data_IF_151404097047
#
_entry.id   IF_151404097047
#
_cell.length_a   1.000
_cell.length_b   1.000
_cell.length_c   1.000
_cell.angle_alpha   90.00
_cell.angle_beta   90.00
_cell.angle_gamma   90.00
#
_symmetry.space_group_name_H-M   'P 1'
#
loop_
_entity.id
_entity.type
_entity.pdbx_description
1 polymer ?
#
# COMPACT_ATOMS: atom_id res chain seq x y z
N UNK A 1 3.30 -1.10 17.45
CA UNK A 1 2.89 -0.67 16.32
C UNK A 1 3.75 -0.91 15.19
N UNK A 2 4.13 -1.49 14.08
CA UNK A 2 5.53 -1.45 12.88
C UNK A 2 5.20 0.05 11.94
N UNK A 3 6.27 0.59 11.74
CA UNK A 3 6.27 1.24 10.37
C UNK A 3 7.15 1.36 9.54
N UNK A 4 6.50 1.63 8.32
CA UNK A 4 6.69 1.77 7.11
C UNK A 4 7.04 2.78 6.44
N UNK A 5 7.82 2.73 5.01
CA UNK A 5 7.86 4.26 4.05
C UNK A 5 7.58 3.32 3.04
N UNK A 6 6.62 4.34 1.82
CA UNK A 6 6.36 4.46 0.46
C UNK A 6 7.37 5.55 -0.18
N UNK A 7 8.24 4.72 -0.91
CA UNK A 7 8.43 5.97 -2.16
C UNK A 7 7.73 5.73 -3.24
N UNK A 8 7.79 6.66 -3.79
CA UNK A 8 7.36 6.60 -5.66
C UNK A 8 8.63 6.79 -6.36
N UNK A 9 8.73 5.93 -7.27
CA UNK A 9 10.11 5.74 -8.08
C UNK A 9 10.82 6.93 -8.56
N UNK A 10 10.37 8.12 -8.40
CA UNK A 10 10.85 9.40 -8.92
C UNK A 10 12.40 10.04 -8.71
N UNK A 11 12.72 9.66 -7.59
CA UNK A 11 14.06 10.15 -7.04
C UNK A 11 15.28 9.26 -7.96
N UNK A 12 16.34 9.91 -7.37
CA UNK A 12 17.82 9.38 -7.86
C UNK A 12 17.87 7.88 -7.97
N UNK A 13 18.46 6.94 -7.92
CA UNK A 13 19.00 5.89 -7.72
C UNK A 13 20.07 6.20 -6.12
N UNK A 14 20.60 6.75 -6.17
CA UNK A 14 21.51 7.18 -5.41
C UNK A 14 20.82 7.71 -3.58
N UNK A 15 19.85 8.30 -4.45
CA UNK A 15 18.79 9.06 -3.25
C UNK A 15 18.09 8.15 -2.49
N UNK A 16 17.24 7.10 -3.71
CA UNK A 16 16.59 6.08 -3.33
C UNK A 16 17.03 5.50 -2.10
N UNK A 17 18.54 4.62 -2.41
CA UNK A 17 19.36 4.03 -1.70
C UNK A 17 19.74 4.59 -0.37
N UNK A 18 19.53 5.69 -0.46
CA UNK A 18 19.90 6.84 0.87
C UNK A 18 19.10 7.19 1.32
N UNK A 19 17.68 7.34 1.61
CA UNK A 19 16.82 7.41 2.14
C UNK A 19 15.98 5.59 2.78
N UNK A 20 16.77 5.02 1.81
CA UNK A 20 16.27 3.40 2.42
C UNK A 20 17.26 3.22 3.92
N UNK A 21 18.49 3.35 3.91
CA UNK A 21 19.51 3.41 4.62
C UNK A 21 19.34 4.20 5.96
N UNK A 22 18.32 5.40 5.85
CA UNK A 22 17.76 6.41 6.51
C UNK A 22 16.68 5.56 7.40
N UNK A 23 15.68 5.29 6.70
CA UNK A 23 14.57 4.73 6.89
C UNK A 23 14.88 3.37 8.34
N UNK A 24 15.81 3.10 7.27
CA UNK A 24 16.43 1.49 8.60
C UNK A 24 16.94 2.29 10.09
N UNK A 25 17.99 2.90 9.96
CA UNK A 25 18.67 4.04 11.08
C UNK A 25 17.19 4.40 12.03
N UNK A 26 16.40 4.87 11.53
CA UNK A 26 15.36 5.56 11.67
C UNK A 26 14.52 4.34 12.59
N UNK A 27 14.51 3.16 12.94
CA UNK A 27 14.14 1.80 12.78
C UNK A 27 12.15 1.42 12.50
N UNK A 28 12.68 2.26 10.94
CA UNK A 28 11.21 1.40 9.98
C UNK A 28 11.96 0.06 9.89
N UNK A 29 10.53 -0.76 9.69
CA UNK A 29 10.66 -1.79 9.74
C UNK A 29 10.52 -2.63 8.60
N UNK A 30 9.59 -1.83 7.26
CA UNK A 30 9.08 -1.86 6.36
C UNK A 30 9.75 -1.04 4.98
N UNK A 31 10.01 -0.85 3.67
CA UNK A 31 9.83 0.11 2.26
C UNK A 31 9.41 -0.98 1.91
N UNK A 32 8.77 -0.16 1.23
CA UNK A 32 7.29 -0.44 -0.08
C UNK A 32 7.97 0.60 -1.28
N UNK A 33 7.66 0.27 -2.65
CA UNK A 33 7.21 1.01 -3.89
C UNK A 33 6.20 0.67 -4.52
N UNK A 34 5.79 2.32 -4.83
CA UNK A 34 4.84 2.17 -6.17
C UNK A 34 5.30 1.46 -7.62
N UNK A 35 4.46 0.59 -7.94
CA UNK A 35 4.61 0.18 -9.16
C UNK A 35 3.82 0.51 -10.58
N UNK A 36 4.12 1.63 -11.52
CA UNK A 36 3.14 2.11 -12.41
C UNK A 36 4.45 2.89 -13.36
N UNK A 37 4.78 1.64 -14.03
CA UNK A 37 5.99 1.64 -14.77
C UNK A 37 6.18 2.58 -16.18
N UNK A 38 5.47 3.38 -16.43
CA UNK A 38 4.55 4.56 -17.27
C UNK A 38 5.15 5.86 -16.72
N UNK A 39 4.50 5.76 -15.01
CA UNK A 39 4.98 6.99 -14.51
C UNK A 39 6.30 7.22 -13.84
N UNK A 40 6.87 6.50 -13.63
CA UNK A 40 7.78 6.31 -12.99
C UNK A 40 9.22 5.29 -13.25
N UNK A 41 10.04 4.65 -12.58
CA UNK A 41 11.07 3.82 -12.63
C UNK A 41 10.46 2.25 -12.22
N UNK A 42 11.42 1.31 -13.16
CA UNK A 42 10.95 -0.14 -12.78
C UNK A 42 10.81 -0.63 -10.97
N UNK A 43 9.76 -0.69 -10.12
CA UNK A 43 10.30 -1.23 -9.23
C UNK A 43 10.97 -2.36 -8.42
N UNK A 44 11.12 -3.03 -9.45
CA UNK A 44 12.01 -4.32 -8.97
C UNK A 44 13.79 -4.62 -8.91
N UNK A 45 13.68 -3.42 -10.38
CA UNK A 45 15.49 -3.05 -10.04
C UNK A 45 15.58 -2.20 -8.86
N UNK A 46 14.62 -1.39 -8.54
CA UNK A 46 14.79 -0.42 -7.13
C UNK A 46 14.47 -1.50 -6.37
N UNK A 47 13.67 -2.25 -6.20
CA UNK A 47 13.86 -3.20 -4.76
C UNK A 47 14.98 -3.70 -4.69
N UNK A 48 15.79 -4.17 -5.75
CA UNK A 48 16.99 -4.67 -5.45
C UNK A 48 17.98 -4.15 -4.66
N UNK A 49 17.96 -2.70 -5.43
CA UNK A 49 18.89 -2.35 -4.85
C UNK A 49 18.80 -1.60 -3.43
N UNK A 50 17.53 -1.35 -2.90
CA UNK A 50 16.88 -1.49 -1.49
C UNK A 50 17.32 -2.78 -0.78
N UNK A 51 17.35 -4.26 -1.34
CA UNK A 51 17.73 -5.08 -0.47
C UNK A 51 18.98 -4.97 -0.03
N UNK A 52 19.66 -4.58 -1.47
CA UNK A 52 21.26 -4.34 -0.38
C UNK A 52 21.63 -3.27 -0.08
N UNK A 53 20.65 -2.20 -0.22
CA UNK A 53 20.78 -1.19 0.61
C UNK A 53 20.55 -0.93 2.49
N UNK A 54 20.17 -2.40 2.59
CA UNK A 54 19.13 -2.38 4.07
C UNK A 54 19.29 -4.24 4.68
N UNK A 55 19.58 -4.37 5.51
CA UNK A 55 19.48 -5.79 6.53
C UNK A 55 19.01 -5.91 7.44
N UNK A 56 17.46 -5.00 7.87
CA UNK A 56 16.58 -5.69 8.33
C UNK A 56 15.41 -5.40 7.94
N UNK A 57 14.95 -4.33 6.97
CA UNK A 57 13.86 -4.03 6.19
C UNK A 57 13.09 -4.96 5.35
N UNK A 58 12.00 -5.33 5.73
CA UNK A 58 11.26 -6.35 4.58
C UNK A 58 10.98 -5.05 3.49
N UNK A 59 10.74 -5.42 2.48
CA UNK A 59 10.60 -5.22 1.31
C UNK A 59 9.65 -5.45 0.46
N UNK A 60 8.36 -4.78 -0.15
CA UNK A 60 7.77 -5.47 -0.85
C UNK A 60 7.06 -3.79 -2.51
N UNK A 61 6.50 -4.27 -3.09
CA UNK A 61 5.64 -3.44 -3.77
C UNK A 61 4.37 -2.86 -2.81
N UNK A 62 3.61 -1.49 -2.95
CA UNK A 62 3.01 -1.07 -2.70
C UNK A 62 1.45 -0.49 -3.67
N UNK A 63 1.53 -0.80 -4.59
CA UNK A 63 1.13 -2.27 -4.88
C UNK A 63 1.46 -2.13 -6.61
N UNK A 64 2.07 -3.77 -7.14
CA UNK A 64 1.93 -4.39 -7.91
C UNK A 64 0.59 -4.65 -8.39
N UNK A 65 0.44 -4.97 -9.63
CA UNK A 65 -0.35 -5.75 -10.29
C UNK A 65 -0.57 -6.77 -11.31
N UNK A 66 -1.52 -7.79 -11.49
CA UNK A 66 -1.45 -8.99 -12.53
C UNK A 66 -1.16 -8.56 -13.60
N UNK A 67 -1.42 -7.81 -14.30
CA UNK A 67 -1.57 -7.43 -16.15
C UNK A 67 -0.40 -6.06 -16.63
N UNK A 68 0.51 -6.11 -15.77
CA UNK A 68 1.89 -5.33 -16.54
C UNK A 68 2.88 -6.07 -16.49
N UNK A 69 2.44 -7.45 -15.57
CA UNK A 69 3.72 -8.32 -15.60
C UNK A 69 2.80 -9.80 -15.44
N UNK A 70 2.87 -10.41 -16.23
CA UNK A 70 2.45 -12.10 -15.98
C UNK A 70 2.97 -12.51 -14.68
N UNK A 71 2.16 -13.50 -13.78
CA UNK A 71 2.25 -13.68 -12.50
C UNK A 71 3.59 -14.93 -12.34
N UNK A 72 4.03 -15.60 -13.49
CA UNK A 72 5.16 -16.10 -13.34
C UNK A 72 6.51 -15.21 -12.71
N UNK A 73 6.60 -14.39 -14.06
CA UNK A 73 7.59 -13.62 -14.02
C UNK A 73 7.54 -12.89 -12.84
N UNK A 74 6.44 -12.07 -11.73
CA UNK A 74 6.35 -11.61 -10.53
C UNK A 74 6.52 -12.64 -9.57
N UNK A 75 6.81 -14.04 -9.98
CA UNK A 75 6.88 -14.88 -9.03
C UNK A 75 8.44 -15.09 -9.28
N UNK A 76 9.07 -15.03 -10.12
CA UNK A 76 10.74 -15.54 -10.25
C UNK A 76 11.07 -13.93 -9.73
N UNK A 77 11.17 -12.57 -10.31
CA UNK A 77 11.34 -12.01 -9.63
C UNK A 77 11.56 -11.52 -8.43
N UNK A 78 10.25 -11.95 -7.52
CA UNK A 78 10.86 -12.18 -5.80
C UNK A 78 11.19 -13.19 -5.26
N UNK A 79 11.43 -14.74 -6.06
CA UNK A 79 12.11 -15.79 -5.82
C UNK A 79 13.72 -15.14 -5.94
N UNK A 80 13.92 -14.19 -6.76
CA UNK A 80 15.37 -13.11 -6.59
C UNK A 80 16.08 -12.72 -5.34
N UNK A 81 14.64 -11.64 -4.97
CA UNK A 81 14.83 -10.36 -4.59
C UNK A 81 14.36 -10.93 -3.25
N UNK A 82 13.76 -12.01 -2.67
CA UNK A 82 13.81 -13.09 -1.41
C UNK A 82 15.22 -13.14 -1.09
N UNK A 83 16.45 -14.00 -2.51
CA UNK A 83 17.13 -14.73 -2.13
C UNK A 83 18.70 -13.47 -2.00
N UNK A 84 18.19 -12.28 -2.49
CA UNK A 84 19.05 -11.02 -2.21
C UNK A 84 18.92 -10.38 -1.07
N UNK A 85 17.53 -10.32 -0.57
CA UNK A 85 17.10 -9.82 0.82
C UNK A 85 17.57 -11.03 2.02
N UNK A 86 17.75 -11.62 1.72
CA UNK A 86 17.77 -13.00 3.18
C UNK A 86 16.41 -13.15 3.30
N UNK A 87 15.30 -13.59 2.89
CA UNK A 87 14.10 -13.57 3.45
C UNK A 87 13.22 -12.78 3.65
N UNK A 88 13.24 -11.32 3.46
CA UNK A 88 12.54 -9.97 3.51
C UNK A 88 11.89 -9.63 2.77
N UNK A 89 10.98 -10.54 1.37
CA UNK A 89 10.59 -9.91 0.49
C UNK A 89 8.63 -10.02 1.27
N UNK A 90 8.11 -8.94 0.91
CA UNK A 90 6.58 -9.02 0.39
C UNK A 90 5.98 -8.86 -0.60
N UNK A 91 4.85 -9.17 -0.88
CA UNK A 91 4.25 -8.54 -2.03
C UNK A 91 2.84 -8.21 -1.69
N UNK A 92 2.69 -6.94 -2.09
CA UNK A 92 1.64 -5.99 -2.37
C UNK A 92 1.27 -5.89 -2.95
N UNK A 93 -0.08 -6.30 -3.59
CA UNK A 93 -1.10 -6.49 -5.08
C UNK A 93 -2.15 -5.93 -4.88
N UNK A 94 -2.67 -5.67 -5.54
CA UNK A 94 -3.94 -5.07 -6.12
C UNK A 94 -4.34 -5.02 -7.63
N UNK A 95 -5.77 -4.52 -7.73
CA UNK A 95 -5.95 -4.58 -9.37
C UNK A 95 -5.79 -3.78 -10.25
N UNK A 96 -4.00 -3.18 -10.16
CA UNK A 96 -3.63 -1.68 -10.85
C UNK A 96 -4.68 -0.98 -11.72
N UNK A 97 -4.88 0.20 -10.82
CA UNK A 97 -5.44 1.62 -10.70
C UNK A 97 -4.44 2.53 -11.88
N UNK A 98 -3.36 2.96 -11.45
CA UNK A 98 -2.25 4.00 -12.00
C UNK A 98 -1.30 3.15 -13.34
N UNK A 99 -1.04 2.13 -12.94
CA UNK A 99 0.02 1.32 -13.99
C UNK A 99 -1.08 1.09 -14.87
N UNK A 100 -2.06 1.02 -15.17
CA UNK A 100 -3.51 0.48 -16.07
C UNK A 100 -4.11 1.44 -16.51
N UNK A 101 -4.85 2.61 -16.34
CA UNK A 101 -5.46 3.75 -16.50
C UNK A 101 -4.42 4.59 -17.47
N UNK A 102 -3.50 4.87 -16.79
CA UNK A 102 -2.18 5.79 -17.41
C UNK A 102 -1.96 5.29 -19.19
N UNK A 103 -2.27 3.80 -19.45
CA UNK A 103 -2.50 3.08 -20.72
C UNK A 103 -3.96 2.73 -21.02
N UNK A 104 -4.73 3.86 -20.95
CA UNK A 104 -6.17 3.69 -21.22
C UNK A 104 -7.41 2.37 -21.13
N UNK A 105 -6.60 1.41 -20.08
CA UNK A 105 -7.42 0.39 -20.10
C UNK A 105 -7.64 0.46 -18.08
N UNK A 106 -8.51 -0.52 -18.00
CA UNK A 106 -9.54 -0.68 -16.36
C UNK A 106 -8.34 -1.37 -16.03
N UNK A 107 -8.54 -1.57 -14.59
CA UNK A 107 -8.26 -2.52 -13.13
C UNK A 107 -8.46 -3.96 -13.60
N UNK A 108 -8.33 -4.82 -13.66
CA UNK A 108 -8.63 -6.35 -14.14
C UNK A 108 -9.53 -6.80 -12.75
N UNK A 109 -9.61 -8.01 -13.42
CA UNK A 109 -10.59 -8.49 -12.24
C UNK A 109 -10.90 -8.76 -10.77
N UNK A 110 -11.40 -8.97 -10.16
CA UNK A 110 -11.21 -9.95 -8.89
C UNK A 110 -10.61 -11.35 -8.97
N UNK A 111 -11.45 -11.67 -10.18
CA UNK A 111 -10.68 -13.15 -9.83
C UNK A 111 -9.28 -13.46 -10.45
N UNK A 112 -8.54 -12.25 -11.45
CA UNK A 112 -7.68 -12.58 -12.06
C UNK A 112 -6.41 -11.95 -10.93
N UNK A 113 -6.75 -11.25 -9.90
CA UNK A 113 -5.99 -10.98 -9.10
C UNK A 113 -5.66 -11.95 -8.33
N UNK A 114 -7.33 -12.94 -8.14
CA UNK A 114 -7.00 -14.16 -6.68
C UNK A 114 -6.51 -15.09 -7.70
N UNK A 115 -6.14 -15.50 -8.66
CA UNK A 115 -5.38 -16.53 -9.50
C UNK A 115 -4.10 -16.00 -9.12
N UNK A 116 -4.18 -14.98 -9.80
CA UNK A 116 -2.40 -14.22 -9.99
C UNK A 116 -2.11 -14.42 -8.54
N UNK A 117 -2.19 -14.46 -7.37
CA UNK A 117 -2.11 -14.42 -6.16
C UNK A 117 -1.79 -15.78 -6.11
N UNK A 118 -2.57 -16.60 -6.12
CA UNK A 118 -2.44 -18.25 -6.13
C UNK A 118 -0.96 -18.64 -6.92
N UNK A 119 -0.77 -18.26 -8.21
CA UNK A 119 0.18 -18.49 -9.02
C UNK A 119 1.39 -18.05 -8.50
N UNK A 120 1.53 -16.68 -7.83
CA UNK A 120 2.93 -16.17 -7.60
C UNK A 120 3.31 -16.70 -6.04
N UNK A 121 1.98 -16.82 -4.97
CA UNK A 121 2.39 -17.78 -3.93
C UNK A 121 2.83 -19.27 -4.45
N UNK A 122 2.51 -19.70 -5.32
CA UNK A 122 2.40 -21.51 -5.10
C UNK A 122 4.09 -21.41 -5.65
N UNK A 123 4.68 -21.16 -7.01
CA UNK A 123 5.66 -20.66 -7.52
C UNK A 123 6.82 -20.56 -6.90
N UNK A 124 6.22 -19.56 -5.57
CA UNK A 124 7.73 -18.76 -4.69
C UNK A 124 7.53 -19.75 -3.72
N UNK A 125 6.49 -20.31 -3.40
CA UNK A 125 6.83 -21.81 -2.07
C UNK A 125 7.23 -23.30 -2.79
N UNK A 126 7.77 -22.84 -4.32
CA UNK A 126 8.03 -24.53 -4.41
C UNK A 126 7.20 -25.25 -4.74
N UNK A 127 5.85 -25.16 -5.45
CA UNK A 127 4.48 -25.80 -5.51
C UNK A 127 4.28 -25.51 -7.08
N UNK A 128 4.02 -26.76 -7.77
CA UNK A 128 3.64 -26.87 -9.02
C UNK A 128 2.28 -26.19 -8.96
N UNK A 129 1.82 -25.27 -10.39
CA UNK A 129 0.68 -24.69 -10.05
C UNK A 129 0.42 -24.59 -11.77
N UNK A 130 -1.24 -24.97 -12.04
CA UNK A 130 -1.84 -25.18 -13.52
C UNK A 130 -2.14 -23.34 -13.52
N UNK A 131 -1.80 -23.18 -14.60
CA UNK A 131 -1.90 -21.54 -14.68
C UNK A 131 -2.29 -21.46 -16.43
N UNK A 132 -3.62 -21.15 -17.04
CA UNK A 132 -3.86 -21.02 -18.61
C UNK A 132 -3.31 -22.54 -19.87
N UNK A 133 -3.85 -23.60 -18.65
CA UNK A 133 -3.65 -24.84 -19.22
C UNK A 133 -1.83 -25.47 -19.17
N UNK A 134 -1.09 -25.28 -18.74
CA UNK A 134 0.05 -25.28 -18.66
C UNK A 134 0.06 -25.76 -16.78
N UNK A 135 0.88 -26.81 -16.53
CA UNK A 135 1.61 -27.03 -15.42
C UNK A 135 2.90 -26.34 -15.36
N UNK A 136 3.17 -25.35 -14.35
CA UNK A 136 4.23 -23.89 -13.93
C UNK A 136 4.78 -24.21 -12.51
N UNK A 137 6.27 -24.52 -12.56
CA UNK A 137 7.08 -24.63 -11.63
C UNK A 137 8.55 -23.75 -11.66
N UNK A 138 9.13 -22.72 -10.67
CA UNK A 138 10.16 -22.38 -10.42
C UNK A 138 11.16 -23.86 -10.18
N UNK A 139 11.79 -24.43 -10.97
CA UNK A 139 12.79 -25.49 -10.91
C UNK A 139 13.90 -25.12 -10.27
N UNK A 140 14.45 -23.74 -10.19
CA UNK A 140 15.71 -23.37 -9.40
C UNK A 140 15.50 -22.47 -8.36
N UNK A 141 14.34 -22.14 -8.11
CA UNK A 141 14.02 -21.08 -6.72
C UNK A 141 14.20 -22.46 -5.42
N UNK A 142 14.28 -21.76 -4.32
CA UNK A 142 14.11 -22.12 -3.14
C UNK A 142 12.59 -22.13 -2.77
N UNK A 143 11.93 -22.84 -1.58
CA UNK A 143 10.85 -23.01 -1.07
C UNK A 143 10.78 -21.30 0.17
N UNK A 144 10.04 -20.94 0.27
CA UNK A 144 10.22 -19.86 0.89
C UNK A 144 8.70 -19.28 1.18
N UNK A 145 8.41 -18.94 2.38
CA UNK A 145 6.66 -18.32 2.78
C UNK A 145 6.68 -16.95 2.18
N UNK A 146 6.01 -16.80 1.00
CA UNK A 146 5.78 -14.94 0.70
C UNK A 146 4.53 -14.59 1.40
N UNK A 147 4.05 -13.27 2.22
CA UNK A 147 3.67 -12.97 2.67
C UNK A 147 2.80 -11.67 1.76
N UNK A 148 1.37 -11.92 1.19
CA UNK A 148 0.70 -11.29 0.50
C UNK A 148 -0.20 -10.15 1.00
N UNK A 149 -0.08 -9.10 0.96
CA UNK A 149 -0.65 -7.79 1.51
C UNK A 149 -1.59 -7.09 0.32
N UNK A 150 -2.60 -7.79 0.26
CA UNK A 150 -3.90 -7.07 -0.98
C UNK A 150 -4.28 -5.37 -0.65
N UNK A 151 -4.39 -4.69 -1.84
CA UNK A 151 -4.95 -3.40 -1.76
C UNK A 151 -6.23 -3.55 -1.80
N UNK A 152 -7.24 -2.98 -0.99
CA UNK A 152 -8.50 -2.91 -1.49
C UNK A 152 -9.37 -2.30 -0.48
N UNK A 153 -11.02 -1.81 -1.19
CA UNK A 153 -11.55 -1.04 -0.40
C UNK A 153 -13.14 -1.97 -0.33
N UNK A 154 -13.35 -2.88 -1.32
CA UNK A 154 -14.94 -3.49 -2.38
C UNK A 154 -14.74 -4.81 -0.86
N UNK A 155 -16.48 -4.87 -0.79
CA UNK A 155 -16.24 -5.67 -0.20
C UNK A 155 -16.08 -6.81 -0.75
N UNK A 156 -15.69 -7.11 -2.12
CA UNK A 156 -15.28 -8.45 -3.05
C UNK A 156 -13.91 -8.88 -2.74
N UNK A 157 -13.16 -7.36 -2.41
CA UNK A 157 -11.93 -7.62 -2.21
C UNK A 157 -11.80 -7.89 -1.02
N UNK A 158 -12.50 -7.23 -0.17
CA UNK A 158 -11.80 -7.14 1.56
C UNK A 158 -12.35 -8.79 1.89
N UNK A 159 -13.70 -9.67 1.37
CA UNK A 159 -13.82 -10.75 1.03
C UNK A 159 -12.60 -11.88 0.61
N UNK A 160 -12.26 -11.76 -0.49
CA UNK A 160 -10.84 -12.13 -0.84
C UNK A 160 -9.98 -12.03 -0.12
N UNK A 161 -9.48 -10.91 0.97
CA UNK A 161 -8.69 -10.28 1.63
C UNK A 161 -8.66 -11.27 2.79
N UNK A 162 -9.60 -11.99 3.12
CA UNK A 162 -10.00 -12.63 4.49
C UNK A 162 -9.62 -13.57 4.17
N UNK A 163 -10.21 -14.50 2.81
CA UNK A 163 -9.82 -15.79 2.85
C UNK A 163 -8.34 -16.15 2.73
N UNK A 164 -7.68 -15.48 1.82
CA UNK A 164 -6.28 -15.50 1.20
C UNK A 164 -5.21 -14.89 1.58
N UNK A 165 -5.82 -13.34 2.06
CA UNK A 165 -4.24 -12.89 2.22
C UNK A 165 -3.29 -12.53 3.66
N UNK A 166 -2.10 -12.30 3.95
CA UNK A 166 -1.65 -12.57 5.05
C UNK A 166 -1.63 -10.68 5.74
N UNK A 167 -2.32 -9.50 4.89
CA UNK A 167 -2.32 -8.20 5.33
C UNK A 167 -3.53 -7.63 3.96
N UNK A 168 -3.83 -6.76 5.03
CA UNK A 168 -4.72 -5.48 4.05
C UNK A 168 -3.86 -4.46 3.92
N UNK A 169 -3.69 -3.62 2.58
CA UNK A 169 -3.47 -2.15 2.40
C UNK A 169 -4.76 -1.09 2.70
N UNK A 170 -5.05 -0.62 3.23
CA UNK A 170 -5.86 0.33 3.87
C UNK A 170 -5.62 2.06 2.79
N UNK A 171 -5.73 2.63 2.18
CA UNK A 171 -4.80 3.87 1.33
C UNK A 171 -5.61 5.02 2.26
N UNK A 172 -5.87 5.15 3.72
CA UNK A 172 -6.39 6.08 4.77
C UNK A 172 -5.90 5.47 5.42
N UNK A 173 -5.66 7.26 6.41
CA UNK A 173 -5.87 7.56 8.03
C UNK A 173 -6.92 7.57 8.72
N UNK A 174 -7.98 7.25 8.59
CA UNK A 174 -9.36 8.20 9.15
C UNK A 174 -9.72 6.69 9.96
N UNK A 175 -9.64 7.03 11.24
CA UNK A 175 -10.08 5.71 11.98
C UNK A 175 -11.41 5.45 12.42
N UNK A 176 -12.67 5.59 12.06
CA UNK A 176 -13.81 5.04 11.57
C UNK A 176 -13.92 4.26 10.20
N UNK A 177 -13.35 4.85 9.45
CA UNK A 177 -13.63 4.15 8.10
C UNK A 177 -12.32 3.01 8.60
N UNK A 178 -11.09 3.15 8.84
CA UNK A 178 -10.37 1.64 9.48
C UNK A 178 -10.91 0.68 10.54
N UNK A 179 -11.81 1.42 11.36
CA UNK A 179 -13.05 0.42 12.31
C UNK A 179 -13.82 -0.51 11.48
N UNK A 180 -14.39 0.14 10.34
CA UNK A 180 -15.06 -0.36 9.28
C UNK A 180 -14.76 -1.17 8.38
N UNK A 181 -13.34 -0.77 8.25
CA UNK A 181 -12.37 -2.00 6.61
C UNK A 181 -12.02 -3.47 7.73
N UNK A 182 -11.91 -3.15 9.49
CA UNK A 182 -11.25 -4.05 10.24
C UNK A 182 -12.18 -5.20 10.21
N UNK A 183 -13.33 -4.39 10.85
CA UNK A 183 -14.64 -5.28 10.93
C UNK A 183 -15.36 -6.29 9.90
N UNK A 184 -14.77 -5.56 8.17
CA UNK A 184 -14.87 -6.35 7.37
C UNK A 184 -14.01 -7.87 7.35
N UNK A 185 -13.13 -7.27 7.27
CA UNK A 185 -12.20 -8.24 7.16
C UNK A 185 -12.07 -9.36 8.09
N UNK A 186 -12.39 -8.94 9.12
CA UNK A 186 -12.58 -9.80 10.40
C UNK A 186 -13.72 -10.69 10.64
N UNK A 187 -15.30 -9.93 9.34
CA UNK A 187 -16.07 -11.21 9.34
C UNK A 187 -15.64 -12.10 8.16
N UNK A 188 -14.54 -11.79 7.38
CA UNK A 188 -13.97 -12.43 5.87
C UNK A 188 -13.27 -13.79 6.43
N UNK A 189 -12.43 -13.37 7.42
CA UNK A 189 -11.72 -14.27 8.03
C UNK A 189 -12.66 -15.30 8.94
N UNK A 190 -13.65 -15.34 9.10
CA UNK A 190 -14.14 -16.10 10.03
C UNK A 190 -15.27 -16.77 9.06
N UNK A 191 -15.71 -16.44 7.78
CA UNK A 191 -16.46 -16.41 6.89
C UNK A 191 -15.59 -17.89 6.12
N UNK A 192 -13.95 -17.65 6.22
CA UNK A 192 -13.05 -18.56 5.34
C UNK A 192 -12.47 -19.54 6.51
N UNK A 193 -13.12 -19.58 7.50
CA UNK A 193 -12.77 -20.65 9.04
C UNK A 193 -11.34 -20.42 9.35
N UNK A 194 -10.48 -18.81 9.51
CA UNK A 194 -9.48 -18.35 9.40
C UNK A 194 -9.43 -17.80 10.84
N UNK A 195 -8.25 -17.77 11.74
CA UNK A 195 -8.11 -17.06 12.95
C UNK A 195 -8.05 -15.87 12.97
N UNK A 196 -9.77 -14.82 13.59
CA UNK A 196 -9.24 -13.78 13.87
C UNK A 196 -8.32 -12.87 14.06
N UNK A 197 -7.78 -12.04 13.47
CA UNK A 197 -6.16 -11.02 13.58
C UNK A 197 -5.14 -11.83 12.50
N UNK A 198 -5.44 -13.26 11.85
CA UNK A 198 -4.98 -13.52 10.47
C UNK A 198 -4.75 -12.61 9.88
N UNK A 199 -5.53 -11.59 9.57
CA UNK A 199 -4.77 -10.61 8.10
C UNK A 199 -4.24 -9.61 8.79
N UNK A 200 -3.56 -8.86 8.45
CA UNK A 200 -2.75 -8.19 9.46
C UNK A 200 -3.15 -6.53 8.83
N UNK A 201 -3.80 -5.52 9.25
CA UNK A 201 -4.02 -4.12 9.01
C UNK A 201 -2.68 -3.25 9.14
N UNK A 202 -2.39 -2.51 7.49
CA UNK A 202 -1.84 -1.58 7.17
C UNK A 202 -2.83 -0.44 6.96
N UNK A 203 -2.75 1.20 7.73
CA UNK A 203 -2.53 1.82 7.03
C UNK A 203 -2.07 2.79 6.22
N UNK A 204 -1.80 3.43 5.15
CA UNK A 204 -0.81 3.68 4.52
C UNK A 204 -1.48 5.27 3.90
N UNK A 205 -0.54 6.13 4.48
CA UNK A 205 -1.24 7.55 3.96
C UNK A 205 0.08 8.47 3.79
N UNK A 206 -0.13 9.66 3.57
CA UNK A 206 1.04 10.46 4.15
C UNK A 206 0.66 11.06 5.34
N UNK A 207 2.13 11.24 5.86
CA UNK A 207 2.13 12.13 6.81
C UNK A 207 3.40 13.20 6.66
N UNK A 208 2.86 14.74 7.65
CA UNK A 208 3.70 15.50 7.18
C UNK A 208 3.61 16.43 8.75
N UNK A 209 4.73 16.61 9.05
CA UNK A 209 4.67 17.57 10.37
C UNK A 209 5.38 18.64 9.92
N UNK A 210 4.21 19.25 10.87
CA UNK A 210 4.44 20.91 10.54
C UNK A 210 3.58 22.00 10.98
N UNK A 211 3.23 23.37 10.61
CA UNK A 211 1.74 23.89 10.45
C UNK A 211 0.88 23.36 9.32
N UNK A 212 -0.34 23.37 10.66
CA UNK A 212 -0.92 22.63 9.59
C UNK A 212 -1.76 22.80 7.92
N UNK A 213 -1.69 23.93 7.88
CA UNK A 213 -1.92 24.76 6.63
C UNK A 213 -0.62 23.95 5.29
N UNK A 214 0.47 24.33 5.84
CA UNK A 214 1.82 23.23 5.05
C UNK A 214 1.33 22.18 4.72
N UNK A 215 0.74 21.26 5.52
CA UNK A 215 0.50 19.51 6.12
C UNK A 215 -0.62 19.81 5.05
N UNK A 216 -1.42 20.37 4.87
CA UNK A 216 -2.57 20.09 4.12
C UNK A 216 -2.51 20.39 2.30
N UNK A 217 -1.59 21.49 2.34
CA UNK A 217 -1.14 22.00 0.94
C UNK A 217 -0.29 20.70 0.63
N UNK A 218 0.62 20.25 0.92
CA UNK A 218 1.78 18.83 0.79
C UNK A 218 0.94 17.62 0.75
N UNK A 219 -0.73 17.49 0.89
CA UNK A 219 -0.94 16.09 1.35
C UNK A 219 -2.55 16.03 0.90
N UNK A 220 -2.73 17.39 0.10
CA UNK A 220 -4.28 17.53 -0.31
C UNK A 220 -4.23 16.29 -1.85
N UNK A 221 -3.57 16.21 -2.19
CA UNK A 221 -3.23 15.17 -3.55
C UNK A 221 -3.59 13.81 -2.86
N UNK A 222 -3.64 13.46 -1.71
CA UNK A 222 -3.61 12.04 -1.71
C UNK A 222 -5.01 11.13 -1.30
N UNK A 223 -6.35 12.43 -1.10
CA UNK A 223 -7.62 12.19 -1.30
C UNK A 223 -8.08 12.44 -2.55
N UNK A 224 -7.57 12.77 -3.23
CA UNK A 224 -7.64 12.72 -4.59
C UNK A 224 -7.20 11.62 -5.62
N UNK A 225 -6.37 10.99 -5.13
CA UNK A 225 -5.49 9.26 -4.97
C UNK A 225 -6.86 8.76 -5.27
N UNK A 226 -7.35 8.87 -3.37
CA UNK A 226 -8.28 7.64 -2.87
C UNK A 226 -9.64 7.56 -3.91
N UNK A 227 -9.73 9.39 -4.23
CA UNK A 227 -11.05 9.09 -5.15
C UNK A 227 -11.41 8.24 -6.03
N UNK A 228 -9.99 7.71 -7.02
CA UNK A 228 -10.83 6.63 -7.62
C UNK A 228 -10.84 5.44 -7.44
N UNK A 229 -10.59 4.87 -6.43
CA UNK A 229 -11.21 3.75 -6.02
C UNK A 229 -12.76 3.91 -5.61
N UNK A 230 -12.97 4.75 -5.01
CA UNK A 230 -14.04 5.36 -4.03
C UNK A 230 -15.55 5.32 -5.21
N UNK A 231 -15.08 6.26 -6.55
CA UNK A 231 -15.61 6.35 -7.82
C UNK A 231 -15.85 4.55 -8.32
N UNK A 232 -14.97 3.89 -8.05
CA UNK A 232 -15.12 2.58 -8.81
C UNK A 232 -16.30 1.37 -7.73
N UNK A 233 -16.44 2.17 -6.18
CA UNK A 233 -16.99 1.68 -5.38
C UNK A 233 -19.05 1.94 -6.01
N UNK A 234 -18.98 3.53 -5.70
CA UNK A 234 -20.00 3.90 -5.46
C UNK A 234 -21.12 3.49 -7.74
N UNK A 235 -20.04 3.40 -8.34
CA UNK A 235 -20.31 2.57 -9.25
C UNK A 235 -21.04 1.04 -9.39
N UNK A 236 -20.32 0.36 -8.44
CA UNK A 236 -20.60 -1.07 -8.15
C UNK A 236 -21.76 -1.65 -7.33
N UNK A 237 -21.55 -1.09 -6.13
CA UNK A 237 -22.08 -0.99 -4.44
C UNK A 237 -23.56 0.28 -4.82
N UNK A 238 -24.28 -0.30 -3.78
CA UNK A 238 -25.43 0.42 -3.71
C UNK A 238 -24.72 1.69 -2.33
N UNK A 239 -25.19 3.10 -2.74
CA UNK A 239 -24.39 3.75 -1.73
C UNK A 239 -24.87 3.67 -0.07
N UNK A 240 -25.68 2.88 -0.07
CA UNK A 240 -26.27 2.35 1.50
C UNK A 240 -25.48 1.54 2.35
N UNK A 241 -24.78 0.83 1.30
CA UNK A 241 -24.19 -0.32 2.08
C UNK A 241 -22.35 0.49 2.17
N UNK A 242 -22.24 1.53 2.05
CA UNK A 242 -20.79 2.55 2.08
C UNK A 242 -20.64 3.36 2.99
N UNK A 243 -19.91 3.56 3.73
CA UNK A 243 -20.05 4.60 4.53
C UNK A 243 -19.74 6.03 3.98
N UNK A 244 -20.72 6.96 4.09
CA UNK A 244 -20.67 8.57 4.12
C UNK A 244 -19.58 9.02 3.72
N UNK A 245 -18.68 9.03 5.01
CA UNK A 245 -17.54 9.72 5.46
C UNK A 245 -16.68 9.30 4.08
N UNK A 246 -16.20 7.56 3.26
CA UNK A 246 -15.98 7.44 1.91
C UNK A 246 -16.39 7.80 1.08
N UNK A 247 -17.69 7.91 0.55
CA UNK A 247 -18.55 8.15 -0.19
C UNK A 247 -18.86 9.77 -0.82
N UNK A 248 -19.00 10.74 0.27
CA UNK A 248 -19.37 11.72 0.33
C UNK A 248 -18.59 13.07 -0.58
N UNK A 249 -17.60 12.94 -0.15
CA UNK A 249 -16.68 13.99 -0.30
C UNK A 249 -16.54 13.83 -2.17
N UNK A 250 -16.72 12.64 -2.76
CA UNK A 250 -16.44 12.73 -4.25
C UNK A 250 -17.20 13.27 -4.78
N UNK A 251 -18.22 14.04 -4.43
CA UNK A 251 -19.70 14.37 -5.46
C UNK A 251 -19.26 15.58 -6.35
N UNK A 252 -18.38 16.04 -6.00
CA UNK A 252 -17.22 17.24 -7.05
C UNK A 252 -16.40 16.86 -7.85
N UNK A 253 -16.05 15.71 -7.77
CA UNK A 253 -15.01 15.16 -8.82
C UNK A 253 -15.71 15.85 -9.74
N UNK A 254 -14.89 16.05 -11.14
CA UNK A 254 -14.92 15.92 -12.49
C UNK A 254 -13.87 14.78 -13.12
N UNK A 255 -13.02 14.87 -12.92
CA UNK A 255 -12.40 14.03 -13.78
C UNK A 255 -10.94 13.73 -12.56
N UNK A 256 -9.94 12.74 -13.64
CA UNK A 256 -9.07 12.76 -12.76
C UNK A 256 -7.70 12.88 -13.66
N UNK A 257 -6.35 13.13 -13.98
CA UNK A 257 -5.42 12.70 -14.82
C UNK A 257 -4.27 11.94 -13.98
N UNK A 258 -4.59 11.08 -14.46
CA UNK A 258 -3.38 10.01 -14.11
C UNK A 258 -1.73 10.45 -14.57
N UNK A 259 -1.04 11.74 -15.11
CA UNK A 259 0.08 12.10 -15.68
C UNK A 259 0.15 12.68 -14.43
N UNK A 260 -0.78 13.18 -13.12
CA UNK A 260 -0.39 14.15 -12.35
C UNK A 260 -0.51 13.37 -10.72
N UNK A 261 -0.87 11.89 -11.32
CA UNK A 261 -0.87 10.84 -9.92
C UNK A 261 -0.05 11.12 -9.13
N UNK A 262 -0.37 11.29 -7.59
CA UNK A 262 0.37 11.29 -6.56
C UNK A 262 1.36 12.55 -6.18
N UNK A 263 0.57 13.79 -6.81
CA UNK A 263 1.65 15.23 -7.03
C UNK A 263 0.98 16.04 -6.58
N UNK A 264 1.76 16.69 -5.27
CA UNK A 264 2.09 17.75 -4.84
C UNK A 264 1.73 19.06 -5.73
N UNK A 265 0.35 19.81 -5.46
CA UNK A 265 0.26 20.51 -6.16
C UNK A 265 -0.93 20.17 -6.86
N UNK A 266 -1.13 19.06 -7.66
CA UNK A 266 -2.14 18.63 -8.95
C UNK A 266 -3.84 19.27 -8.51
N UNK A 267 -4.16 19.58 -9.78
CA UNK A 267 -5.23 19.90 -9.69
C UNK A 267 -5.86 18.74 -9.99
N UNK A 268 -6.24 17.76 -9.80
CA UNK A 268 -6.51 16.60 -9.60
C UNK A 268 -7.56 16.93 -8.16
N UNK A 269 -6.98 18.14 -6.96
CA UNK A 269 -7.13 18.08 -5.77
C UNK A 269 -7.92 18.98 -5.33
N UNK A 270 -8.73 19.80 -6.68
CA UNK A 270 -8.99 20.96 -6.32
C UNK A 270 -10.84 20.97 -6.06
N UNK A 271 -11.59 19.66 -6.12
CA UNK A 271 -12.50 19.22 -5.15
C UNK A 271 -12.27 18.62 -3.34
N UNK A 272 -11.19 18.05 -3.14
CA UNK A 272 -10.53 17.91 -1.62
C UNK A 272 -10.55 18.81 -0.74
N UNK A 273 -11.34 18.79 0.22
CA UNK A 273 -11.57 19.90 1.36
C UNK A 273 -10.58 19.80 2.20
N UNK A 274 -10.00 20.36 3.36
CA UNK A 274 -9.50 20.69 5.06
C UNK A 274 -9.41 19.30 5.27
N UNK A 275 -11.12 19.11 5.97
CA UNK A 275 -11.61 18.00 6.23
C UNK A 275 -11.17 17.15 5.96
N UNK A 276 -11.49 16.85 5.16
CA UNK A 276 -11.03 15.30 4.19
C UNK A 276 -9.75 14.52 4.41
N UNK A 277 -8.83 15.96 3.80
CA UNK A 277 -7.65 16.15 3.81
C UNK A 277 -7.10 15.54 5.31
N UNK A 278 -7.28 16.26 6.11
CA UNK A 278 -7.43 15.73 7.86
C UNK A 278 -7.62 14.64 8.47
N UNK A 279 -8.60 14.09 7.64
CA UNK A 279 -9.05 12.49 8.14
C UNK A 279 -8.32 11.64 7.56
N UNK A 280 -7.49 11.55 6.24
CA UNK A 280 -7.39 10.34 5.97
C UNK A 280 -5.60 10.73 5.62
N UNK A 281 -4.79 11.88 6.37
CA UNK A 281 -3.98 11.90 6.20
C UNK A 281 -3.32 12.49 7.79
N UNK A 282 -1.91 11.58 8.28
CA UNK A 282 -1.58 12.25 9.31
C UNK A 282 -0.59 13.71 9.50
N UNK A 283 -1.32 14.45 9.96
CA UNK A 283 -0.95 16.30 10.36
C UNK A 283 -0.50 16.71 11.25
N UNK A 284 0.40 17.54 11.67
CA UNK A 284 0.25 18.14 12.54
C UNK A 284 1.13 18.43 13.25
N UNK A 285 1.77 18.67 14.88
CA UNK A 285 3.33 18.37 15.19
C UNK A 285 3.00 17.41 15.60
N UNK A 286 4.04 16.60 16.51
CA UNK A 286 4.50 15.43 16.41
C UNK A 286 3.32 14.36 17.70
N UNK A 287 2.78 15.43 18.59
CA UNK A 287 1.82 15.03 19.40
C UNK A 287 0.51 14.90 18.83
N UNK A 288 0.11 15.49 17.73
CA UNK A 288 -1.05 14.84 16.44
C UNK A 288 -0.63 13.80 15.88
N UNK A 289 0.23 13.77 15.85
CA UNK A 289 0.89 12.40 14.82
C UNK A 289 0.45 11.28 15.77
N UNK A 290 0.96 11.36 17.43
CA UNK A 290 1.34 9.54 17.86
C UNK A 290 -0.10 9.95 18.25
N UNK A 291 -1.46 10.74 18.89
CA UNK A 291 -2.23 10.66 19.29
C UNK A 291 -3.28 9.70 18.17
N UNK A 292 -3.47 10.32 16.92
CA UNK A 292 -3.95 9.74 15.79
C UNK A 292 -3.29 8.19 15.64
N UNK A 293 -2.05 8.26 15.54
CA UNK A 293 -1.52 6.64 14.84
C UNK A 293 -1.85 5.67 16.38
N UNK A 294 -2.03 6.35 17.73
CA UNK A 294 -2.66 5.60 18.95
C UNK A 294 -4.20 5.01 18.71
N UNK A 295 -4.74 5.63 18.17
CA UNK A 295 -6.06 5.80 17.33
C UNK A 295 -6.68 4.65 16.85
N UNK A 296 -5.37 4.41 15.53
CA UNK A 296 -5.56 3.83 14.55
C UNK A 296 -5.02 2.42 15.14
N UNK A 297 -4.43 2.37 16.06
CA UNK A 297 -3.82 1.34 16.73
C UNK A 297 -4.99 0.78 17.33
N UNK A 298 -5.67 1.12 18.46
CA UNK A 298 -6.69 0.69 18.88
C UNK A 298 -7.83 0.27 18.44
N UNK A 299 -7.74 0.45 16.72
CA UNK A 299 -8.75 0.03 16.35
C UNK A 299 -8.22 -1.56 14.92
N UNK A 300 -7.27 -1.36 15.70
CA UNK A 300 -6.58 -2.96 14.88
C UNK A 300 -5.28 -2.67 13.99
N UNK A 301 -4.90 -1.81 13.40
CA UNK A 301 -3.66 -0.92 12.79
C UNK A 301 -2.40 -1.91 13.26
N UNK A 302 -1.62 -2.33 12.98
CA UNK A 302 -0.45 -3.27 12.67
C UNK A 302 0.36 -2.72 12.20
N UNK A 303 0.57 -2.26 11.00
CA UNK A 303 1.44 -1.38 10.71
C UNK A 303 0.61 0.25 10.20
N UNK A 304 1.44 1.06 10.64
CA UNK A 304 1.49 2.11 9.91
C UNK A 304 2.77 2.43 8.39
N UNK A 305 2.02 2.96 7.18
CA UNK A 305 2.99 2.90 5.91
C UNK A 305 3.11 4.52 5.78
N UNK A 306 3.81 5.14 6.05
CA UNK A 306 4.37 6.24 5.62
C UNK A 306 4.50 6.72 4.18
N UNK A 307 3.34 7.41 3.18
CA UNK A 307 3.88 7.92 2.00
C UNK A 307 4.63 9.16 1.57
N UNK A 308 6.17 8.43 1.50
CA UNK A 308 7.17 9.63 1.62
C UNK A 308 6.96 10.37 0.51
N UNK A 309 5.84 11.60 0.23
CA UNK A 309 5.83 11.80 -1.04
C UNK A 309 5.21 13.24 -1.13
N UNK A 310 5.86 14.14 -0.27
CA UNK A 310 5.54 15.00 0.84
C UNK A 310 6.54 16.34 0.17
N UNK A 311 7.85 16.45 -0.12
CA UNK A 311 8.97 16.61 -0.20
C UNK A 311 10.03 17.05 0.81
N UNK A 312 9.86 16.35 1.78
CA UNK A 312 10.25 16.63 3.21
C UNK A 312 10.72 15.25 3.67
N UNK A 313 11.30 14.25 2.76
CA UNK A 313 11.02 12.43 3.21
C UNK A 313 12.21 12.61 4.07
N UNK A 314 13.99 13.28 4.22
CA UNK A 314 14.19 12.91 4.60
C UNK A 314 14.24 13.58 6.35
N UNK A 315 13.97 14.73 6.45
CA UNK A 315 13.12 15.59 7.59
C UNK A 315 12.16 14.68 8.12
N UNK A 316 11.09 14.00 7.50
CA UNK A 316 10.10 13.19 8.44
C UNK A 316 10.60 11.88 9.18
N UNK A 317 11.42 11.11 8.39
CA UNK A 317 11.95 10.26 8.50
C UNK A 317 13.09 10.05 9.87
N UNK A 318 13.80 11.40 9.78
CA UNK A 318 14.48 11.50 11.19
C UNK A 318 13.25 12.00 12.65
N UNK A 319 12.66 12.73 12.59
CA UNK A 319 11.66 13.28 13.20
C UNK A 319 10.46 11.92 13.66
N UNK A 320 10.61 11.24 12.60
CA UNK A 320 9.64 9.53 12.58
C UNK A 320 10.98 8.76 14.10
N UNK A 321 11.84 8.64 13.54
CA UNK A 321 12.92 7.87 14.24
C UNK A 321 12.95 8.40 15.89
N UNK A 322 13.40 9.72 15.80
CA UNK A 322 13.51 10.46 16.94
C UNK A 322 12.07 10.79 18.28
N UNK A 323 11.21 10.53 17.70
CA UNK A 323 10.03 11.00 18.29
C UNK A 323 9.15 10.27 18.14
N UNK A 324 8.40 9.49 17.04
CA UNK A 324 7.42 8.45 17.14
C UNK A 324 7.59 7.25 17.08
N UNK A 325 8.20 6.58 16.32
CA UNK A 325 8.82 5.59 16.47
C UNK A 325 8.86 4.58 17.69
N UNK A 326 9.81 5.72 18.20
CA UNK A 326 10.23 4.85 20.21
C UNK A 326 8.86 4.49 20.96
N UNK A 327 7.44 4.90 20.72
CA UNK A 327 6.48 5.37 21.51
C UNK A 327 5.61 4.33 21.47
N UNK A 328 6.42 3.87 20.35
CA UNK A 328 5.28 2.37 19.84
C UNK A 328 6.02 1.07 19.82
N UNK A 329 7.18 1.22 20.26
CA UNK A 329 8.38 0.35 20.06
C UNK A 329 7.72 -0.89 21.76
N UNK A 330 6.98 -2.32 21.07
CA UNK A 330 6.74 -2.73 23.04
C UNK A 330 7.85 -3.01 23.79
#
# INVERSE_FOLDING_TARGET
MQFGFTLKPEHSIERTVALTRQAEEAGFEYGWLFDSHVLWREAYVLLTLMAQASTRLRLGTCVTNPATREPSVTASALAVLDEISGGRMDLGIGRGDSARRVLGKPPTTMATLEEAITVIRSLVEGRAVEFEGTELRLTWAGSWTLPVWVAGYGPMALAMTGRIADGVILQLADPDLIRWFVGQVRASEAAAGRSQGSVRIQSAAPAHIGELGLCRERTRWFPALVSNHVVDLVNKYPREELPEQLTGYIRDRTGYDYHHHAEVGSTNAGFVGDEVTDRFCVLGAVEDHVAKLRELAAHGVKQFNQYSMTGAQEQHLSAYGEHIVPLFAD
#
